data_IF_986821562559
#
_entry.id   IF_986821562559
#
_cell.length_a   1.000
_cell.length_b   1.000
_cell.length_c   1.000
_cell.angle_alpha   90.00
_cell.angle_beta   90.00
_cell.angle_gamma   90.00
#
_symmetry.space_group_name_H-M   'P 1'
#
loop_
_entity.id
_entity.type
_entity.pdbx_description
1 polymer ?
#
# COMPACT_ATOMS: atom_id res chain seq x y z
N UNK A 1 -17.15 -44.12 -26.77
CA UNK A 1 -16.73 -42.38 -27.28
C UNK A 1 -15.20 -42.35 -26.17
N UNK A 2 -13.65 -42.56 -26.57
CA UNK A 2 -12.85 -42.95 -25.74
C UNK A 2 -12.32 -41.43 -25.71
N UNK A 3 -11.70 -41.16 -24.47
CA UNK A 3 -11.36 -39.94 -24.30
C UNK A 3 -9.32 -40.03 -25.19
N UNK A 4 -9.04 -39.19 -25.77
CA UNK A 4 -7.78 -38.94 -25.92
C UNK A 4 -6.84 -38.62 -25.20
N UNK A 5 -5.66 -39.26 -24.88
CA UNK A 5 -4.36 -38.77 -24.34
C UNK A 5 -4.10 -37.64 -24.06
N UNK A 6 -3.86 -36.71 -23.08
CA UNK A 6 -2.94 -35.49 -23.18
C UNK A 6 -1.47 -35.64 -23.21
N UNK A 7 -0.70 -35.14 -24.32
CA UNK A 7 0.61 -34.93 -24.53
C UNK A 7 1.85 -34.23 -23.35
N UNK A 8 2.48 -35.42 -22.80
CA UNK A 8 3.58 -34.94 -22.47
C UNK A 8 4.07 -34.01 -23.21
N UNK A 9 4.45 -32.60 -22.56
CA UNK A 9 5.64 -31.90 -22.75
C UNK A 9 7.13 -32.05 -22.41
N UNK A 10 8.20 -32.57 -23.14
CA UNK A 10 9.33 -32.92 -22.98
C UNK A 10 10.16 -32.19 -21.74
N UNK A 11 11.13 -32.80 -21.17
CA UNK A 11 12.06 -32.68 -20.13
C UNK A 11 13.04 -32.53 -20.99
N UNK A 12 13.22 -31.12 -21.82
CA UNK A 12 14.86 -31.22 -22.54
C UNK A 12 14.89 -29.29 -22.75
N UNK A 13 14.58 -28.83 -21.74
CA UNK A 13 15.01 -27.26 -22.17
C UNK A 13 16.23 -26.99 -20.54
N UNK A 14 16.21 -27.64 -19.58
CA UNK A 14 16.97 -27.36 -18.23
C UNK A 14 18.29 -28.15 -17.87
N UNK A 15 18.88 -28.66 -18.69
CA UNK A 15 20.14 -29.55 -18.74
C UNK A 15 20.90 -28.67 -19.24
N UNK A 16 21.16 -27.81 -20.11
CA UNK A 16 22.34 -27.45 -20.64
C UNK A 16 22.89 -25.67 -20.13
N UNK A 17 22.25 -25.22 -18.82
CA UNK A 17 22.47 -24.47 -18.11
C UNK A 17 23.41 -24.55 -16.54
N UNK A 18 23.85 -26.13 -16.40
CA UNK A 18 24.40 -26.22 -15.81
C UNK A 18 25.96 -26.23 -15.00
N UNK A 19 26.28 -26.05 -16.70
CA UNK A 19 27.70 -26.36 -16.78
C UNK A 19 29.00 -24.82 -16.91
N UNK A 20 28.30 -23.93 -17.02
CA UNK A 20 29.13 -22.84 -16.96
C UNK A 20 29.43 -21.78 -15.39
N UNK A 21 28.91 -22.69 -13.93
CA UNK A 21 28.89 -21.86 -12.54
C UNK A 21 29.91 -22.67 -12.03
N UNK A 22 31.09 -23.28 -12.67
CA UNK A 22 32.22 -23.58 -11.96
C UNK A 22 33.32 -22.66 -11.85
N UNK A 23 33.37 -22.14 -10.99
CA UNK A 23 34.40 -21.63 -10.95
C UNK A 23 34.68 -19.91 -9.61
N UNK A 24 34.13 -20.03 -8.96
CA UNK A 24 34.42 -18.95 -7.86
C UNK A 24 34.19 -19.47 -6.67
N UNK A 25 35.20 -19.23 -5.67
CA UNK A 25 35.88 -19.49 -4.52
C UNK A 25 34.66 -19.51 -3.54
N UNK A 26 34.54 -20.21 -2.75
CA UNK A 26 33.46 -20.58 -1.71
C UNK A 26 34.09 -19.00 -0.87
N UNK A 27 34.01 -18.23 -0.60
CA UNK A 27 33.96 -17.32 0.47
C UNK A 27 32.48 -18.01 1.53
N UNK A 28 33.06 -18.56 2.44
CA UNK A 28 32.35 -19.27 3.41
C UNK A 28 31.50 -17.84 4.20
N UNK A 29 31.26 -16.58 3.87
CA UNK A 29 29.86 -15.64 4.87
C UNK A 29 29.58 -16.25 6.05
N UNK A 30 29.96 -15.81 7.19
CA UNK A 30 29.66 -15.71 8.11
C UNK A 30 28.42 -15.02 7.90
N UNK A 31 27.23 -15.59 8.35
CA UNK A 31 25.78 -15.10 8.61
C UNK A 31 26.25 -14.00 9.79
N UNK A 32 26.09 -12.59 9.22
CA UNK A 32 26.44 -11.41 9.83
C UNK A 32 24.52 -11.58 10.21
N UNK A 33 24.67 -11.75 11.31
CA UNK A 33 23.54 -11.43 12.31
C UNK A 33 22.89 -9.46 12.34
N UNK A 34 22.70 -9.40 11.32
CA UNK A 34 21.83 -7.81 11.76
C UNK A 34 21.47 -7.79 12.92
N UNK A 35 21.88 -7.53 13.61
CA UNK A 35 20.40 -6.87 14.61
C UNK A 35 19.89 -5.26 14.19
N UNK A 36 18.51 -5.34 14.77
CA UNK A 36 18.31 -3.61 14.45
C UNK A 36 18.86 -3.30 14.63
N UNK A 37 19.07 -1.80 13.85
CA UNK A 37 20.12 -0.82 13.79
C UNK A 37 19.62 -0.25 14.72
N UNK A 38 19.85 -0.04 15.97
CA UNK A 38 19.53 0.63 17.08
C UNK A 38 19.64 1.86 16.73
N UNK A 39 18.42 2.62 16.93
CA UNK A 39 18.45 4.55 16.64
C UNK A 39 17.95 4.35 15.31
N UNK A 40 17.08 3.33 14.30
CA UNK A 40 17.01 3.78 13.24
C UNK A 40 15.30 3.95 13.66
N UNK A 41 14.83 5.13 12.32
CA UNK A 41 13.49 5.88 12.46
C UNK A 41 12.65 4.41 12.29
N UNK A 42 11.22 4.46 13.03
CA UNK A 42 9.83 3.51 12.85
C UNK A 42 9.94 3.09 11.43
N UNK A 43 9.40 2.20 10.57
CA UNK A 43 9.02 2.39 9.23
C UNK A 43 7.22 2.97 9.32
N UNK A 44 7.35 3.05 8.06
CA UNK A 44 6.01 4.10 7.93
C UNK A 44 4.99 3.19 6.91
N UNK A 45 3.94 2.70 7.33
CA UNK A 45 2.85 2.13 6.28
C UNK A 45 1.82 3.28 6.07
N UNK A 46 1.52 3.28 4.45
CA UNK A 46 0.67 4.09 3.75
C UNK A 46 -0.42 2.36 3.89
N UNK A 47 -1.85 2.85 4.09
CA UNK A 47 -2.67 2.17 4.24
C UNK A 47 -3.76 2.65 4.24
N UNK A 48 -4.59 1.78 3.53
CA UNK A 48 -6.52 2.65 2.88
C UNK A 48 -7.13 1.48 2.26
N UNK A 49 -7.94 2.17 1.56
CA UNK A 49 -9.21 1.23 0.06
C UNK A 49 -7.69 1.47 -0.97
N UNK A 50 -7.59 0.18 -1.73
CA UNK A 50 -7.17 0.78 -3.22
C UNK A 50 -8.00 2.05 -3.71
N UNK A 51 -7.73 2.97 -4.76
CA UNK A 51 -8.19 3.56 -5.04
C UNK A 51 -8.79 5.26 -4.71
N UNK A 52 -8.22 5.21 -3.18
CA UNK A 52 -7.74 6.48 -2.52
C UNK A 52 -6.94 7.24 -2.75
N UNK A 53 -6.27 6.87 -3.20
CA UNK A 53 -4.95 7.90 -3.28
C UNK A 53 -4.01 7.92 -3.09
N UNK A 54 -3.47 6.48 -2.44
CA UNK A 54 -2.63 5.84 -2.01
C UNK A 54 -1.42 5.90 -2.43
N UNK A 55 -1.47 6.22 -3.73
CA UNK A 55 -0.11 6.38 -4.98
C UNK A 55 0.09 7.74 -4.32
N UNK A 56 -0.42 9.04 -4.67
CA UNK A 56 -0.07 10.12 -4.59
C UNK A 56 0.20 10.42 -3.39
N UNK A 57 -0.22 9.65 -1.80
CA UNK A 57 0.78 10.07 -0.83
C UNK A 57 2.08 9.11 -1.34
N UNK A 58 2.21 8.51 -1.76
CA UNK A 58 3.56 7.77 -1.85
C UNK A 58 4.43 8.45 -2.52
N UNK A 59 3.84 9.07 -3.55
CA UNK A 59 5.06 10.05 -4.37
C UNK A 59 5.36 11.36 -3.41
N UNK A 60 4.39 11.60 -3.00
CA UNK A 60 4.78 12.54 -2.00
C UNK A 60 5.86 12.58 -0.51
N UNK A 61 5.84 11.08 0.02
CA UNK A 61 6.71 10.60 1.11
C UNK A 61 8.33 10.39 -0.11
N UNK A 62 8.20 9.63 -0.73
CA UNK A 62 9.18 8.83 -1.32
C UNK A 62 10.15 10.53 -2.40
N UNK A 63 9.46 11.59 -2.27
CA UNK A 63 9.74 12.77 -2.75
C UNK A 63 10.84 13.57 -1.65
N UNK A 64 10.69 13.07 -0.50
CA UNK A 64 11.27 13.50 0.88
C UNK A 64 12.48 13.08 0.53
N UNK A 65 13.62 14.04 0.99
CA UNK A 65 14.95 13.64 0.97
C UNK A 65 15.53 12.10 1.90
N UNK A 66 14.99 11.91 2.80
CA UNK A 66 15.15 10.98 4.17
C UNK A 66 14.37 9.43 3.70
N UNK A 67 13.10 9.63 2.92
CA UNK A 67 12.52 8.62 2.98
C UNK A 67 11.78 7.96 1.77
N UNK A 68 12.45 6.78 1.22
CA UNK A 68 12.03 5.60 0.27
C UNK A 68 10.67 5.17 0.50
N UNK A 69 10.14 5.32 -0.54
CA UNK A 69 8.78 4.79 -0.91
C UNK A 69 8.59 4.06 -1.89
N UNK A 70 8.85 3.02 -1.95
CA UNK A 70 8.81 1.48 -2.90
C UNK A 70 7.77 1.90 -3.77
N UNK A 71 7.34 0.87 -4.96
CA UNK A 71 6.61 0.18 -5.66
C UNK A 71 5.77 -1.09 -4.38
N UNK A 72 4.56 -1.28 -4.69
CA UNK A 72 3.44 -2.13 -3.96
C UNK A 72 4.25 -4.00 -4.00
N UNK A 73 5.36 -4.25 -3.16
CA UNK A 73 5.80 -5.55 -3.62
C UNK A 73 5.15 -6.93 -3.04
N UNK A 74 3.95 -6.62 -2.28
CA UNK A 74 2.78 -7.63 -1.78
C UNK A 74 3.68 -8.19 -0.89
N UNK A 75 5.07 -8.18 -0.93
CA UNK A 75 5.44 -9.44 0.11
C UNK A 75 5.29 -9.54 1.76
N UNK A 76 5.48 -8.67 2.36
CA UNK A 76 4.54 -8.76 3.27
C UNK A 76 3.21 -9.55 4.00
N UNK A 77 2.29 -9.80 2.79
CA UNK A 77 0.91 -10.45 2.34
C UNK A 77 1.03 -11.94 2.47
N UNK A 78 2.55 -11.72 1.46
CA UNK A 78 2.65 -13.35 0.78
C UNK A 78 3.61 -13.89 1.81
N UNK A 79 4.28 -13.32 2.79
CA UNK A 79 4.66 -14.11 3.87
C UNK A 79 3.59 -14.19 4.71
N UNK A 80 3.06 -13.36 5.25
CA UNK A 80 1.51 -14.10 6.03
C UNK A 80 1.18 -15.11 5.40
N UNK A 81 0.62 -15.42 4.23
CA UNK A 81 0.03 -16.02 3.74
C UNK A 81 1.01 -17.63 3.44
N UNK A 82 2.17 -17.22 3.53
CA UNK A 82 2.92 -18.79 3.64
C UNK A 82 2.90 -19.32 5.01
N UNK A 83 3.12 -17.94 5.94
CA UNK A 83 3.31 -18.24 7.71
C UNK A 83 1.81 -19.31 7.68
N UNK A 84 0.53 -18.46 7.88
CA UNK A 84 -0.52 -19.43 8.28
C UNK A 84 -0.60 -20.61 7.31
N UNK A 85 -0.35 -20.60 6.18
CA UNK A 85 -0.34 -21.90 5.66
C UNK A 85 0.15 -22.92 6.44
N UNK A 86 1.22 -22.98 6.79
CA UNK A 86 2.68 -24.07 7.47
C UNK A 86 3.13 -23.63 8.30
N UNK A 87 2.69 -22.64 9.27
CA UNK A 87 2.55 -22.88 11.04
C UNK A 87 2.54 -24.09 11.52
N UNK A 88 1.59 -24.89 11.50
CA UNK A 88 1.38 -25.70 12.25
C UNK A 88 2.64 -27.15 12.03
N UNK A 89 3.17 -26.72 10.87
CA UNK A 89 4.17 -27.89 10.95
C UNK A 89 5.15 -27.57 11.12
N UNK A 90 5.59 -26.48 10.88
CA UNK A 90 6.66 -25.64 11.68
C UNK A 90 6.74 -25.90 12.74
N UNK A 91 6.05 -25.45 13.72
CA UNK A 91 5.59 -25.30 15.46
C UNK A 91 6.28 -26.85 16.12
N UNK A 92 5.63 -28.16 14.79
CA UNK A 92 6.46 -29.17 15.32
C UNK A 92 7.89 -29.52 15.28
N UNK A 93 8.75 -28.70 14.93
CA UNK A 93 10.03 -28.76 14.96
C UNK A 93 10.33 -27.90 16.39
N UNK A 94 9.43 -27.95 17.03
CA UNK A 94 10.02 -27.08 18.37
C UNK A 94 10.28 -25.68 18.08
N UNK A 95 10.35 -25.02 16.94
CA UNK A 95 9.83 -23.33 16.82
C UNK A 95 9.11 -22.57 17.12
N UNK A 96 9.37 -21.57 17.70
CA UNK A 96 8.80 -20.72 18.52
C UNK A 96 7.93 -19.78 17.53
N UNK A 97 6.89 -18.60 17.33
CA UNK A 97 6.23 -18.25 16.47
C UNK A 97 7.26 -17.07 16.13
N UNK A 98 7.72 -16.48 17.55
CA UNK A 98 8.55 -15.01 17.61
C UNK A 98 10.07 -15.71 17.29
N UNK A 99 10.23 -16.57 16.98
CA UNK A 99 12.04 -16.79 16.39
C UNK A 99 11.36 -17.11 15.09
N UNK A 100 10.19 -17.77 14.46
CA UNK A 100 9.55 -17.40 12.96
C UNK A 100 9.37 -16.25 12.14
N UNK A 101 9.05 -15.42 13.29
CA UNK A 101 8.36 -13.75 13.02
C UNK A 101 9.81 -12.78 12.90
N UNK A 102 10.46 -13.42 13.68
CA UNK A 102 12.04 -12.80 13.65
C UNK A 102 12.84 -12.95 12.71
N UNK A 103 12.77 -14.17 12.22
CA UNK A 103 13.37 -14.19 10.27
C UNK A 103 12.85 -13.62 9.83
N UNK A 104 11.12 -13.72 9.55
CA UNK A 104 10.89 -12.87 8.49
C UNK A 104 10.91 -11.20 8.24
N UNK A 105 11.22 -10.94 9.59
CA UNK A 105 11.52 -9.24 9.84
C UNK A 105 12.87 -8.89 9.49
N UNK A 106 13.60 -9.76 9.54
CA UNK A 106 14.94 -9.97 9.42
C UNK A 106 15.32 -9.77 7.74
N UNK A 107 14.43 -10.84 7.30
CA UNK A 107 14.94 -10.52 5.66
C UNK A 107 14.23 -9.43 5.16
N UNK A 108 13.00 -9.11 5.29
CA UNK A 108 12.27 -7.79 5.15
C UNK A 108 13.11 -6.63 5.57
N UNK A 109 13.65 -6.54 6.62
CA UNK A 109 14.83 -5.68 7.06
C UNK A 109 15.89 -5.41 6.11
N UNK A 110 16.72 -6.95 5.38
CA UNK A 110 18.08 -6.43 4.52
C UNK A 110 17.34 -6.15 3.74
N UNK A 111 16.18 -6.42 2.48
CA UNK A 111 15.95 -6.10 1.56
C UNK A 111 15.03 -4.53 1.74
N UNK A 112 14.87 -3.69 2.46
CA UNK A 112 14.66 -2.36 3.29
C UNK A 112 16.03 -1.48 3.05
N UNK A 113 16.84 -2.55 3.92
CA UNK A 113 18.52 -1.75 3.96
C UNK A 113 18.90 -1.87 3.36
N UNK A 114 18.78 -2.92 1.70
CA UNK A 114 19.65 -2.36 0.38
C UNK A 114 19.07 -1.63 -0.46
N UNK A 115 17.36 -1.33 -0.28
CA UNK A 115 16.80 -0.10 -1.04
C UNK A 115 17.29 1.13 -0.47
N UNK A 116 17.68 1.33 1.29
CA UNK A 116 18.18 2.91 1.44
C UNK A 116 19.54 3.01 1.00
N UNK A 117 20.38 1.74 0.95
CA UNK A 117 21.58 2.14 0.73
C UNK A 117 21.58 2.69 -0.58
N UNK A 118 20.78 2.28 -1.79
CA UNK A 118 20.60 2.54 -3.01
C UNK A 118 20.45 3.67 -3.02
N UNK A 119 19.30 4.08 -2.50
CA UNK A 119 18.62 5.18 -2.87
C UNK A 119 19.22 6.75 -1.41
N UNK A 120 20.14 6.46 -0.77
CA UNK A 120 20.80 7.13 -0.13
C UNK A 120 19.92 8.19 1.15
N UNK A 121 18.81 7.49 1.22
CA UNK A 121 17.76 7.58 1.97
C UNK A 121 17.79 6.59 3.77
N UNK A 122 17.24 7.31 4.39
CA UNK A 122 17.50 6.91 6.12
C UNK A 122 16.47 5.93 6.30
N UNK A 123 15.07 6.31 5.96
CA UNK A 123 14.03 5.97 6.54
C UNK A 123 13.02 5.56 5.29
N UNK A 124 12.78 3.68 5.29
CA UNK A 124 11.64 3.31 4.52
C UNK A 124 9.81 3.54 4.51
N UNK A 125 9.02 3.56 3.74
CA UNK A 125 8.03 3.39 3.86
C UNK A 125 7.16 2.58 2.57
N UNK A 126 6.46 1.79 3.10
CA UNK A 126 5.86 0.92 2.24
C UNK A 126 4.20 1.25 2.15
N UNK A 127 4.15 1.37 0.86
CA UNK A 127 2.80 1.57 0.47
C UNK A 127 1.86 -0.06 -0.20
N UNK A 128 1.32 -0.44 -0.41
CA UNK A 128 -0.06 -1.51 -0.46
C UNK A 128 -0.94 -1.48 0.12
N UNK A 129 -2.11 -0.81 -0.59
CA UNK A 129 -3.41 -0.86 -0.18
C UNK A 129 -3.90 -2.35 0.41
N UNK A 130 -3.34 -3.55 -0.03
CA UNK A 130 -3.83 -4.30 0.27
C UNK A 130 -3.27 -5.26 1.76
N UNK A 131 -2.40 -4.25 2.33
CA UNK A 131 -1.54 -4.67 4.00
C UNK A 131 -2.38 -3.90 4.95
N UNK A 132 -3.44 -3.19 4.23
CA UNK A 132 -4.49 -2.54 5.02
C UNK A 132 -5.71 -4.08 5.78
N UNK A 133 -5.57 -5.24 5.15
CA UNK A 133 -6.48 -6.24 5.26
C UNK A 133 -5.03 -7.18 6.30
N UNK A 134 -4.06 -6.80 6.42
CA UNK A 134 -2.70 -7.95 7.26
C UNK A 134 -1.85 -7.09 8.45
N UNK A 135 -3.34 -6.35 9.19
CA UNK A 135 -2.57 -5.70 9.62
C UNK A 135 -2.13 -6.36 11.27
N UNK A 136 -2.53 -6.79 11.60
CA UNK A 136 -2.41 -7.94 12.67
C UNK A 136 -1.14 -8.37 12.49
N UNK A 137 -0.98 -8.93 11.82
CA UNK A 137 0.82 -9.27 10.84
C UNK A 137 1.70 -8.47 10.75
N UNK A 138 1.18 -7.52 10.33
CA UNK A 138 2.56 -6.22 10.56
C UNK A 138 2.72 -5.55 11.52
N UNK A 139 2.05 -5.65 12.51
CA UNK A 139 2.08 -5.09 14.03
C UNK A 139 3.05 -6.21 14.47
N UNK A 140 2.87 -7.47 14.44
CA UNK A 140 3.37 -8.32 15.50
C UNK A 140 5.25 -8.38 14.51
N UNK A 141 5.57 -7.85 13.17
CA UNK A 141 6.25 -7.73 12.31
C UNK A 141 7.30 -6.70 12.74
N UNK A 142 6.45 -5.30 12.68
CA UNK A 142 7.13 -3.95 13.02
C UNK A 142 5.88 -2.97 14.16
N UNK A 143 6.35 -3.47 15.60
CA UNK A 143 5.65 -2.99 16.96
C UNK A 143 5.97 -1.81 17.23
N UNK A 144 6.64 -0.96 15.99
CA UNK A 144 7.07 0.40 15.95
C UNK A 144 6.49 0.82 14.88
N UNK A 145 5.78 0.33 14.30
CA UNK A 145 5.82 1.05 13.02
C UNK A 145 4.57 2.22 12.91
N UNK A 146 4.79 3.35 12.27
CA UNK A 146 3.54 4.37 12.06
C UNK A 146 2.81 3.85 10.58
N UNK A 147 1.78 4.31 11.17
CA UNK A 147 -0.19 4.07 10.13
C UNK A 147 -0.30 5.46 9.66
N UNK A 148 0.06 5.54 8.13
CA UNK A 148 -0.79 6.86 7.59
C UNK A 148 -2.10 6.51 6.84
N UNK A 149 -2.90 6.06 7.72
CA UNK A 149 -4.72 5.75 6.44
C UNK A 149 -4.97 6.83 6.34
N UNK A 150 -5.00 6.88 4.38
CA UNK A 150 -5.47 7.33 3.93
C UNK A 150 -7.13 6.93 3.60
N UNK A 151 -7.84 7.90 4.20
CA UNK A 151 -9.23 8.12 3.44
C UNK A 151 -9.85 8.64 2.76
N UNK A 152 -10.72 8.61 1.98
CA UNK A 152 -11.60 9.07 0.95
C UNK A 152 -12.91 8.41 0.51
N UNK A 153 -13.69 9.72 0.02
CA UNK A 153 -14.81 9.52 -0.49
C UNK A 153 -15.38 7.99 -1.07
N UNK A 154 -16.27 6.86 -0.52
CA UNK A 154 -16.65 5.89 -1.21
C UNK A 154 -17.14 6.15 -2.87
N UNK A 155 -18.05 6.89 -2.64
CA UNK A 155 -18.64 7.76 -4.16
C UNK A 155 -17.75 7.84 -5.07
N UNK A 156 -16.69 8.24 -4.85
CA UNK A 156 -15.44 8.57 -5.36
C UNK A 156 -14.33 7.43 -5.71
N UNK A 157 -14.38 6.25 -5.11
CA UNK A 157 -13.84 5.21 -4.89
C UNK A 157 -14.32 4.09 -5.92
N UNK A 158 -15.46 4.18 -5.59
CA UNK A 158 -16.05 3.05 -6.14
C UNK A 158 -16.43 3.56 -8.70
N UNK A 159 -16.33 5.13 -8.34
CA UNK A 159 -16.40 5.37 -9.55
C UNK A 159 -14.88 5.42 -10.36
N UNK A 160 -13.67 5.55 -9.04
CA UNK A 160 -12.33 4.81 -9.60
C UNK A 160 -11.92 2.97 -10.20
N UNK A 161 -12.63 2.32 -9.49
CA UNK A 161 -13.04 0.83 -9.36
C UNK A 161 -13.67 1.25 -11.02
N UNK A 162 -14.60 1.37 -11.19
CA UNK A 162 -15.17 1.16 -12.44
C UNK A 162 -14.63 1.62 -13.13
N UNK A 163 -14.09 2.55 -13.64
CA UNK A 163 -12.95 3.66 -14.52
C UNK A 163 -11.81 2.63 -14.69
N UNK A 164 -11.40 1.82 -13.98
CA UNK A 164 -9.59 1.44 -13.83
C UNK A 164 -10.02 -0.30 -14.15
N UNK A 165 -11.13 -0.98 -13.58
CA UNK A 165 -11.07 -2.50 -13.55
C UNK A 165 -12.78 -3.01 -13.91
N UNK A 166 -13.39 -2.20 -13.92
CA UNK A 166 -14.95 -2.07 -15.28
C UNK A 166 -15.94 -2.24 -14.18
N UNK A 167 -17.49 -2.57 -14.56
CA UNK A 167 -18.69 -2.56 -13.50
C UNK A 167 -18.19 -3.25 -12.66
N UNK A 168 -18.07 -4.39 -12.74
CA UNK A 168 -17.82 -5.89 -12.07
C UNK A 168 -17.43 -5.69 -10.31
N UNK A 169 -15.80 -4.87 -10.53
CA UNK A 169 -15.24 -4.39 -9.30
C UNK A 169 -15.61 -3.42 -8.82
N UNK A 170 -16.46 -2.08 -9.27
CA UNK A 170 -16.57 -1.24 -8.91
C UNK A 170 -18.56 -1.55 -7.79
N UNK A 171 -18.67 -2.68 -8.61
CA UNK A 171 -20.21 -3.46 -7.25
C UNK A 171 -19.49 -4.17 -5.96
N UNK A 172 -18.63 -4.42 -6.20
CA UNK A 172 -17.59 -5.14 -5.41
C UNK A 172 -17.26 -4.31 -4.73
N UNK A 173 -16.63 -3.12 -4.96
CA UNK A 173 -15.93 -1.85 -4.04
C UNK A 173 -17.09 -1.27 -3.25
N UNK A 174 -18.59 -1.22 -3.77
CA UNK A 174 -19.64 -0.38 -3.54
C UNK A 174 -20.41 -0.94 -2.41
N UNK A 175 -20.54 -2.70 -2.69
CA UNK A 175 -21.03 -3.89 -1.72
C UNK A 175 -20.39 -3.62 -0.40
N UNK A 176 -18.62 -4.02 -0.49
CA UNK A 176 -18.03 -4.54 0.62
C UNK A 176 -16.83 -3.91 1.06
N UNK A 177 -16.24 -3.85 -0.17
CA UNK A 177 -14.38 -3.75 -0.34
C UNK A 177 -14.16 -2.88 0.16
N UNK A 178 -14.67 -1.12 0.14
CA UNK A 178 -14.56 0.02 0.13
C UNK A 178 -14.67 -0.18 2.09
N UNK A 179 -15.86 -0.27 2.27
CA UNK A 179 -15.91 -0.66 3.95
C UNK A 179 -15.24 -1.24 4.48
N UNK A 180 -15.19 -2.44 4.02
CA UNK A 180 -13.81 -3.52 4.40
C UNK A 180 -12.23 -3.12 4.71
N UNK A 181 -11.96 -2.31 4.02
CA UNK A 181 -10.57 -1.64 4.11
C UNK A 181 -10.71 -0.28 5.11
N UNK A 182 -11.96 0.32 4.71
CA UNK A 182 -11.87 1.56 5.99
C UNK A 182 -12.00 1.07 7.29
N UNK A 183 -13.07 0.25 7.71
CA UNK A 183 -12.89 -0.36 8.88
C UNK A 183 -12.19 -0.96 9.35
N UNK A 184 -11.92 -1.82 8.83
CA UNK A 184 -9.96 -2.41 9.33
C UNK A 184 -9.08 -1.21 9.45
N UNK A 185 -8.85 -0.12 8.43
CA UNK A 185 -7.95 0.87 9.12
C UNK A 185 -8.19 1.46 10.24
N UNK A 186 -9.41 1.65 10.64
CA UNK A 186 -9.69 2.53 11.72
C UNK A 186 -10.14 1.68 12.77
N UNK A 187 -10.02 0.57 13.23
CA UNK A 187 -10.11 -0.57 13.86
C UNK A 187 -8.57 -0.44 14.66
N UNK A 188 -7.68 -0.58 13.63
CA UNK A 188 -6.13 -0.34 13.81
C UNK A 188 -5.88 1.06 14.95
N UNK A 189 -6.31 1.87 13.91
CA UNK A 189 -6.45 3.69 14.54
C UNK A 189 -7.31 3.49 16.26
N UNK A 190 -8.01 2.70 16.75
CA UNK A 190 -8.58 2.74 17.80
C UNK A 190 -7.74 2.21 19.14
N UNK A 191 -6.42 1.06 18.67
CA UNK A 191 -5.71 0.55 19.76
C UNK A 191 -4.35 1.42 19.48
N UNK A 192 -4.03 2.26 18.44
CA UNK A 192 -2.41 2.56 18.43
C UNK A 192 -2.82 4.09 18.77
N UNK A 193 -1.58 4.60 19.51
CA UNK A 193 -1.35 5.71 20.09
C UNK A 193 -1.73 7.07 18.98
N UNK A 194 -1.54 8.11 18.96
CA UNK A 194 -1.89 8.98 18.09
C UNK A 194 -0.46 9.33 17.30
N UNK A 195 0.25 9.08 18.07
CA UNK A 195 2.35 9.10 17.28
C UNK A 195 2.37 8.17 16.52
N UNK A 196 1.44 6.83 16.48
CA UNK A 196 1.88 5.36 15.31
C UNK A 196 0.79 5.42 14.41
N UNK A 197 -0.91 6.22 14.36
CA UNK A 197 -1.24 6.11 13.66
C UNK A 197 -2.08 7.59 13.27
N UNK A 198 -1.83 7.94 11.85
CA UNK A 198 -2.45 8.95 11.78
C UNK A 198 -3.66 9.03 10.46
N UNK A 199 -5.04 9.12 10.51
CA UNK A 199 -6.25 9.05 9.29
C UNK A 199 -6.49 10.48 9.01
N UNK A 200 -5.94 10.73 7.38
CA UNK A 200 -5.77 11.91 6.29
C UNK A 200 -7.02 11.61 5.24
N UNK A 201 -7.68 12.63 5.32
CA UNK A 201 -8.40 12.88 4.33
C UNK A 201 -7.91 13.09 2.83
N UNK A 202 -8.06 12.18 1.72
CA UNK A 202 -7.58 12.47 0.22
C UNK A 202 -8.10 13.95 -0.17
N UNK A 203 -9.13 14.28 0.04
CA UNK A 203 -10.05 15.50 -0.29
C UNK A 203 -9.16 16.43 0.25
N UNK A 204 -8.63 16.48 1.85
CA UNK A 204 -8.25 17.66 2.12
C UNK A 204 -6.52 17.69 1.70
N UNK A 205 -6.14 16.93 1.99
CA UNK A 205 -4.31 16.47 0.88
C UNK A 205 -4.78 17.06 -0.32
N UNK A 206 -5.30 17.12 -1.49
CA UNK A 206 -5.32 17.71 -2.55
C UNK A 206 -5.80 19.15 -3.02
N UNK A 207 -6.90 19.42 -1.59
CA UNK A 207 -7.41 20.64 -1.76
C UNK A 207 -6.29 21.81 -1.12
N UNK A 208 -5.66 21.27 0.14
CA UNK A 208 -4.88 22.12 1.16
C UNK A 208 -3.60 21.15 0.92
N UNK A 209 -2.61 20.75 -0.18
CA UNK A 209 -1.72 20.22 0.27
C UNK A 209 -0.63 20.66 1.32
N UNK A 210 -0.23 21.59 1.56
CA UNK A 210 0.90 22.00 2.29
C UNK A 210 0.59 22.16 3.98
N UNK A 211 -0.48 22.23 4.03
CA UNK A 211 -1.60 22.13 5.67
C UNK A 211 -1.31 20.60 5.71
N UNK A 212 -1.74 19.58 4.65
CA UNK A 212 -1.75 18.14 4.98
C UNK A 212 -0.38 17.99 5.26
N UNK A 213 0.26 18.46 3.96
CA UNK A 213 1.75 17.92 4.16
C UNK A 213 2.59 18.05 5.86
N UNK A 214 2.44 19.31 5.85
CA UNK A 214 3.34 19.73 7.66
C UNK A 214 2.56 19.34 8.72
N UNK A 215 1.55 18.56 8.77
CA UNK A 215 0.57 17.36 9.73
C UNK A 215 1.17 16.07 9.42
N UNK A 216 1.41 15.35 8.09
CA UNK A 216 2.14 14.45 7.80
C UNK A 216 3.22 14.51 8.32
N UNK A 217 4.08 15.10 7.87
CA UNK A 217 5.94 15.07 8.30
C UNK A 217 5.81 15.17 9.81
N UNK A 218 5.50 16.27 10.52
CA UNK A 218 5.27 16.32 11.92
C UNK A 218 4.99 15.05 12.37
N UNK A 219 3.79 14.59 12.06
CA UNK A 219 3.59 13.06 12.68
C UNK A 219 4.50 12.02 12.36
N UNK A 220 5.23 12.19 11.52
CA UNK A 220 6.20 11.52 11.08
C UNK A 220 7.87 11.88 11.55
N UNK A 221 7.64 13.01 12.47
CA UNK A 221 9.05 13.45 13.35
C UNK A 221 9.94 13.93 11.98
N UNK A 222 9.67 13.92 10.62
CA UNK A 222 10.44 14.40 9.61
C UNK A 222 10.59 15.91 9.31
N UNK A 223 11.50 16.97 9.41
CA UNK A 223 11.48 18.11 8.49
C UNK A 223 10.73 18.08 7.49
N UNK A 224 9.52 19.32 7.97
CA UNK A 224 8.41 19.61 6.17
C UNK A 224 9.53 20.47 5.29
N UNK A 225 9.66 19.72 3.78
CA UNK A 225 10.16 20.31 2.71
C UNK A 225 9.20 20.28 1.93
N UNK A 226 9.11 21.81 1.35
CA UNK A 226 7.95 22.07 0.32
C UNK A 226 8.29 21.25 -0.83
N UNK A 227 9.30 20.81 -1.15
CA UNK A 227 9.70 20.40 -2.62
C UNK A 227 8.45 19.17 -2.50
N UNK A 228 8.46 18.63 -1.68
CA UNK A 228 7.50 17.48 -1.59
C UNK A 228 6.56 17.45 -2.34
N UNK A 229 5.78 18.60 -2.78
CA UNK A 229 4.41 18.51 -3.43
C UNK A 229 5.01 18.89 -5.29
N UNK A 230 6.33 19.22 -5.22
CA UNK A 230 6.66 19.47 -6.76
C UNK A 230 7.12 18.24 -7.50
N UNK A 231 7.06 17.06 -6.89
CA UNK A 231 7.77 15.87 -7.61
C UNK A 231 7.27 15.49 -9.31
N UNK A 232 8.21 15.18 -9.85
CA UNK A 232 7.65 14.53 -11.54
C UNK A 232 7.74 13.19 -11.08
N UNK A 233 6.09 12.60 -11.43
CA UNK A 233 5.90 10.80 -11.61
C UNK A 233 7.06 10.37 -11.89
N UNK A 234 7.55 10.84 -12.88
CA UNK A 234 8.36 9.60 -13.83
C UNK A 234 10.05 9.40 -13.40
N UNK A 235 10.20 10.48 -11.98
CA UNK A 235 11.97 9.97 -11.59
C UNK A 235 11.59 9.12 -10.24
N UNK A 236 10.48 8.72 -9.87
CA UNK A 236 10.20 7.73 -8.77
C UNK A 236 10.08 6.36 -9.42
N UNK A 237 11.26 5.98 -10.02
CA UNK A 237 11.06 4.61 -10.71
C UNK A 237 9.32 4.13 -11.30
N UNK A 238 8.70 4.26 -11.27
CA UNK A 238 7.54 4.59 -11.98
C UNK A 238 7.40 3.65 -13.20
N UNK A 239 7.04 2.22 -12.76
CA UNK A 239 6.62 1.18 -14.02
C UNK A 239 5.62 1.73 -14.89
N UNK A 240 5.73 1.24 -16.11
CA UNK A 240 4.45 1.26 -16.78
C UNK A 240 3.30 1.62 -15.79
N UNK A 241 3.02 1.32 -14.96
CA UNK A 241 2.00 1.30 -13.87
C UNK A 241 1.20 2.98 -13.42
N UNK A 242 2.61 3.62 -13.81
CA UNK A 242 1.98 5.24 -13.91
C UNK A 242 2.10 5.81 -14.69
N UNK A 243 2.48 5.30 -15.99
CA UNK A 243 1.76 6.20 -17.69
C UNK A 243 0.20 6.62 -17.21
N UNK A 244 -0.86 5.94 -16.90
CA UNK A 244 -2.13 6.57 -16.75
C UNK A 244 -2.05 7.86 -15.86
N UNK A 245 -1.33 7.72 -14.68
CA UNK A 245 -0.97 9.04 -14.05
C UNK A 245 -0.43 10.20 -14.64
N UNK A 246 0.41 10.02 -15.31
CA UNK A 246 0.69 11.15 -16.61
C UNK A 246 0.01 11.49 -17.02
N UNK A 247 -0.51 10.47 -18.10
CA UNK A 247 -1.55 10.83 -19.04
C UNK A 247 -2.56 11.55 -18.89
N UNK A 248 -3.62 11.29 -17.45
CA UNK A 248 -4.72 11.88 -17.14
C UNK A 248 -4.08 13.25 -16.65
N UNK A 249 -2.92 13.50 -16.64
CA UNK A 249 -2.74 14.62 -16.30
C UNK A 249 -2.44 16.09 -17.91
N UNK A 250 -2.28 15.38 -18.64
CA UNK A 250 -2.04 15.97 -19.64
C UNK A 250 -3.59 16.01 -20.77
N UNK A 251 -4.71 15.24 -20.26
CA UNK A 251 -6.12 15.08 -20.85
C UNK A 251 -6.59 16.68 -19.78
N UNK A 252 -6.53 16.87 -19.02
CA UNK A 252 -6.87 17.21 -17.84
C UNK A 252 -6.86 18.92 -18.03
N UNK A 253 -5.96 19.26 -19.27
CA UNK A 253 -5.81 20.56 -19.61
C UNK A 253 -4.87 21.34 -18.41
N UNK A 254 -4.40 21.09 -17.70
CA UNK A 254 -4.22 21.72 -15.71
C UNK A 254 -2.66 22.41 -15.98
N UNK A 255 -2.81 23.02 -15.60
CA UNK A 255 -1.39 23.91 -14.52
C UNK A 255 -0.28 22.62 -14.10
N UNK A 256 0.67 22.81 -14.91
CA UNK A 256 1.72 22.10 -14.06
C UNK A 256 1.53 21.58 -12.15
N UNK A 257 1.06 21.43 -11.81
CA UNK A 257 0.62 20.97 -10.14
C UNK A 257 0.82 19.88 -9.93
N UNK A 258 1.67 19.00 -9.77
CA UNK A 258 1.67 17.56 -9.50
C UNK A 258 0.05 16.95 -9.01
N UNK A 259 -0.69 17.80 -8.00
CA UNK A 259 -1.29 17.82 -6.99
C UNK A 259 -2.59 18.41 -7.97
N UNK A 260 -3.50 17.79 -8.31
CA UNK A 260 -4.98 18.07 -8.95
C UNK A 260 -5.93 17.40 -8.15
N UNK A 261 -6.80 18.85 -8.12
CA UNK A 261 -8.20 18.55 -7.56
C UNK A 261 -9.49 18.04 -8.27
N UNK A 262 -9.26 18.19 -9.79
CA UNK A 262 -10.16 17.30 -10.47
C UNK A 262 -11.15 15.77 -10.32
N UNK A 263 -10.50 15.44 -9.43
CA UNK A 263 -11.23 14.09 -8.66
C UNK A 263 -11.74 13.86 -7.29
N UNK A 264 -12.43 15.06 -6.82
CA UNK A 264 -13.05 15.04 -5.43
C UNK A 264 -14.61 15.46 -5.76
N UNK A 265 -15.22 14.90 -5.30
CA UNK A 265 -16.51 14.43 -5.51
C UNK A 265 -17.31 14.46 -6.82
N UNK A 266 -16.44 13.93 -7.66
CA UNK A 266 -16.58 13.46 -9.16
C UNK A 266 -17.61 12.31 -9.21
N UNK A 267 -17.34 11.15 -7.99
CA UNK A 267 -18.37 9.84 -7.91
C UNK A 267 -19.42 10.39 -7.29
N UNK A 268 -20.06 11.52 -6.55
CA UNK A 268 -21.27 11.70 -6.79
C UNK A 268 -22.10 11.95 -7.65
N UNK A 269 -21.70 12.61 -8.89
CA UNK A 269 -22.53 12.91 -9.97
C UNK A 269 -21.98 11.85 -11.27
N UNK A 270 -20.98 11.08 -10.98
CA UNK A 270 -20.71 10.64 -12.12
C UNK A 270 -21.01 9.07 -12.06
N UNK A 271 -21.22 8.18 -10.88
CA UNK A 271 -22.14 6.89 -10.29
C UNK A 271 -23.17 7.01 -10.98
N UNK A 272 -23.59 5.95 -12.11
CA UNK A 272 -24.70 5.25 -12.33
C UNK A 272 -25.75 5.11 -10.41
N UNK A 273 -26.85 5.16 -10.77
CA UNK A 273 -27.73 5.27 -9.99
C UNK A 273 -27.67 3.47 -9.23
N UNK A 274 -27.76 3.05 -10.12
CA UNK A 274 -27.43 0.94 -8.99
C UNK A 274 -26.09 1.65 -8.24
N UNK A 275 -24.84 1.97 -8.81
CA UNK A 275 -23.39 1.90 -7.87
C UNK A 275 -24.03 2.60 -7.11
N UNK A 276 -24.62 3.71 -6.65
CA UNK A 276 -24.84 4.85 -5.62
C UNK A 276 -25.85 4.26 -4.86
N UNK A 277 -26.81 3.36 -5.37
CA UNK A 277 -27.67 2.92 -4.06
C UNK A 277 -27.52 1.64 -3.81
N UNK A 278 -26.47 1.01 -4.57
CA UNK A 278 -25.81 -0.11 -3.90
C UNK A 278 -24.44 0.15 -2.42
N UNK A 279 -24.18 1.31 -2.88
CA UNK A 279 -23.11 2.06 -1.74
C UNK A 279 -24.03 2.60 -0.51
N UNK A 280 -24.50 3.15 -0.97
CA UNK A 280 -25.69 4.09 0.51
C UNK A 280 -26.60 2.57 1.07
N UNK A 281 -27.11 1.66 0.71
CA UNK A 281 -27.68 0.76 1.18
C UNK A 281 -26.53 -0.01 1.67
N UNK A 282 -25.62 -0.76 1.41
CA UNK A 282 -24.84 -1.40 2.08
C UNK A 282 -23.52 -0.48 3.21
N UNK A 283 -23.26 0.15 3.00
CA UNK A 283 -22.53 1.29 3.53
C UNK A 283 -22.90 3.19 4.26
N UNK A 284 -24.03 2.96 4.34
CA UNK A 284 -24.74 4.38 4.57
C UNK A 284 -24.58 4.69 5.51
N UNK A 285 -24.19 3.59 6.86
CA UNK A 285 -24.09 4.05 8.15
C UNK A 285 -22.71 5.07 8.37
N UNK A 286 -21.58 4.40 7.67
CA UNK A 286 -20.32 4.67 7.70
C UNK A 286 -19.85 5.09 6.88
N UNK A 287 -20.57 6.08 5.55
CA UNK A 287 -20.71 6.89 5.06
C UNK A 287 -20.81 8.33 5.83
N UNK A 288 -22.06 7.81 6.96
CA UNK A 288 -22.50 9.45 7.52
C UNK A 288 -21.65 9.72 8.54
N UNK A 289 -20.99 8.82 9.41
CA UNK A 289 -20.51 8.42 10.53
C UNK A 289 -19.13 9.18 10.14
N UNK A 290 -18.45 9.20 8.98
CA UNK A 290 -17.29 9.54 7.44
C UNK A 290 -17.73 10.94 7.14
N UNK A 291 -19.08 11.48 7.29
CA UNK A 291 -19.29 12.80 6.73
C UNK A 291 -19.79 12.94 5.42
N UNK A 292 -19.27 11.94 4.62
CA UNK A 292 -19.88 11.75 2.81
C UNK A 292 -21.73 11.37 3.18
N UNK A 293 -22.14 11.23 3.99
CA UNK A 293 -23.83 11.74 3.44
C UNK A 293 -24.20 12.43 4.51
N UNK A 294 -24.94 13.95 3.99
CA UNK A 294 -25.75 14.36 4.98
C UNK A 294 -27.01 13.56 5.62
N UNK A 295 -26.40 14.13 7.16
CA UNK A 295 -28.32 13.63 8.01
C UNK A 295 -29.13 13.77 6.94
N UNK A 296 -29.84 12.56 7.09
CA UNK A 296 -31.11 12.21 6.07
C UNK A 296 -32.53 13.05 6.35
N UNK A 297 -32.20 14.50 6.41
CA UNK A 297 -33.65 15.62 6.54
C UNK A 297 -33.65 15.91 5.46
N UNK A 298 -33.85 15.39 3.90
CA UNK A 298 -34.80 15.55 3.12
C UNK A 298 -35.48 14.92 2.46
N UNK A 299 -37.21 14.80 3.11
CA UNK A 299 -38.30 14.44 2.23
C UNK A 299 -38.03 13.12 1.72
#
# INVERSE_FOLDING_TARGET
MVPRPIARLGHSAFEDEREQVAGTTRDTGRAVAHAPVEGAAPPIFIIGSPRSGTTLLRLILDSHPRISCGEETHFLRDLEAITGRNWALVATYGLDREWWLERIRNLYGDFQAEVLARSGKARWAEKDPTYTLHLEFIEELFPDARYVHLLRDGHDVVASFRDRWGYKSAARAARTEWARYVTAARALGTRLSSERFLELRYEDLVTDPETQGRCLFGFLNEEWDPTVLDFDPTEHRATDRYQWFTAGRREAGGDASTIYRSRVGTGGGSLDPFLRTLLRRRNGELLRELGYLGDGTSV
#
